data_IF_419877718750
#
_entry.id   IF_419877718750
#
_cell.length_a   1.000
_cell.length_b   1.000
_cell.length_c   1.000
_cell.angle_alpha   90.00
_cell.angle_beta   90.00
_cell.angle_gamma   90.00
#
_symmetry.space_group_name_H-M   'P 1'
#
loop_
_entity.id
_entity.type
_entity.pdbx_description
1 polymer ?
#
# COMPACT_ATOMS: atom_id res chain seq x y z
N UNK A 1 11.49 -8.47 2.82
CA UNK A 1 10.47 -9.92 2.22
C UNK A 1 9.37 -9.76 3.37
N UNK A 2 8.33 -9.74 3.67
CA UNK A 2 7.16 -10.08 4.45
C UNK A 2 6.36 -11.35 4.05
N UNK A 3 6.18 -12.12 5.22
CA UNK A 3 5.29 -13.46 4.93
C UNK A 3 4.80 -14.41 6.25
N UNK A 4 4.69 -15.45 6.29
CA UNK A 4 4.53 -15.87 7.30
C UNK A 4 4.06 -15.25 8.24
N UNK A 5 3.17 -14.14 8.70
CA UNK A 5 2.73 -13.37 9.30
C UNK A 5 3.68 -12.17 9.72
N UNK A 6 5.04 -12.17 9.18
CA UNK A 6 5.63 -10.67 9.14
C UNK A 6 5.17 -9.47 8.63
N UNK A 7 5.10 -8.28 9.54
CA UNK A 7 4.51 -7.17 9.01
C UNK A 7 5.47 -5.90 9.10
N UNK A 8 5.04 -4.87 7.95
CA UNK A 8 6.07 -3.97 8.13
C UNK A 8 5.32 -2.46 8.37
N UNK A 9 5.35 -2.01 8.94
CA UNK A 9 4.53 -0.75 9.39
C UNK A 9 5.73 0.61 9.40
N UNK A 10 5.16 2.00 7.89
CA UNK A 10 6.05 2.74 7.37
C UNK A 10 4.97 4.04 7.82
N UNK A 11 6.03 4.43 8.82
CA UNK A 11 5.02 5.93 9.49
C UNK A 11 5.64 7.59 8.76
N UNK A 12 5.35 8.36 9.54
CA UNK A 12 5.42 9.38 8.99
C UNK A 12 7.15 9.91 8.69
N UNK A 13 7.63 10.61 7.64
CA UNK A 13 8.81 10.61 7.10
C UNK A 13 9.76 9.39 7.10
N UNK A 14 8.85 8.06 7.12
CA UNK A 14 9.90 6.67 7.02
C UNK A 14 9.45 6.28 5.54
N UNK A 15 10.87 5.66 4.89
CA UNK A 15 11.01 5.06 3.55
C UNK A 15 11.37 3.54 3.44
N UNK A 16 10.63 2.99 2.97
CA UNK A 16 10.71 1.51 2.30
C UNK A 16 10.58 1.42 1.11
N UNK A 17 11.21 0.74 0.29
CA UNK A 17 11.79 0.74 -0.96
C UNK A 17 11.86 -0.61 -1.27
N UNK A 18 11.18 -1.16 -2.24
CA UNK A 18 12.10 -3.22 -3.04
C UNK A 18 10.98 -4.14 -1.86
N UNK A 19 9.75 -3.59 -1.74
CA UNK A 19 9.40 -4.43 -0.09
C UNK A 19 8.43 -5.48 -1.13
N UNK A 20 8.67 -6.54 -0.65
CA UNK A 20 7.92 -7.90 -0.97
C UNK A 20 6.83 -8.44 0.05
N UNK A 21 5.68 -8.56 -0.45
CA UNK A 21 5.09 -8.70 0.21
C UNK A 21 4.11 -10.03 -0.25
N UNK A 22 4.37 -11.07 0.55
CA UNK A 22 4.20 -12.33 0.23
C UNK A 22 2.81 -13.04 1.02
N UNK A 23 2.83 -14.48 1.13
CA UNK A 23 1.80 -15.20 1.61
C UNK A 23 1.47 -14.78 3.15
N UNK A 24 0.64 -14.01 4.01
CA UNK A 24 0.50 -13.97 5.15
C UNK A 24 1.11 -12.67 5.72
N UNK A 25 2.42 -11.99 4.75
CA UNK A 25 2.97 -10.77 4.79
C UNK A 25 1.87 -9.69 4.55
N UNK A 26 2.14 -8.45 5.78
CA UNK A 26 1.10 -7.57 5.95
C UNK A 26 2.24 -6.41 6.06
N UNK A 27 1.90 -5.34 5.15
CA UNK A 27 2.15 -3.85 4.33
C UNK A 27 1.33 -3.45 5.10
N UNK A 28 1.71 -2.07 5.98
CA UNK A 28 1.14 -0.97 6.46
C UNK A 28 1.45 0.52 6.03
N UNK A 29 0.83 0.99 5.44
CA UNK A 29 1.67 2.36 5.30
C UNK A 29 0.92 3.51 5.57
N UNK A 30 1.07 4.25 6.62
CA UNK A 30 0.55 5.28 7.39
C UNK A 30 1.08 6.67 6.74
N UNK A 31 -0.04 8.18 7.00
CA UNK A 31 0.35 9.03 6.83
C UNK A 31 1.77 9.57 6.89
N UNK A 32 1.60 10.47 5.69
CA UNK A 32 3.37 10.61 5.63
C UNK A 32 4.30 9.64 5.63
N UNK A 33 4.17 8.76 5.55
CA UNK A 33 4.87 7.31 5.00
C UNK A 33 5.18 7.49 3.71
N UNK A 34 6.59 6.68 3.09
CA UNK A 34 6.53 6.21 1.46
C UNK A 34 7.13 5.08 1.36
N UNK A 35 6.39 4.37 0.47
CA UNK A 35 7.01 2.93 -0.14
C UNK A 35 7.02 3.09 -1.55
N UNK A 36 8.27 2.86 -2.18
CA UNK A 36 8.39 2.46 -3.58
C UNK A 36 8.90 1.34 -4.09
N UNK A 37 8.03 0.63 -4.86
CA UNK A 37 8.84 -0.53 -5.76
C UNK A 37 8.25 -1.94 -4.70
N UNK A 38 6.43 -1.61 -4.12
CA UNK A 38 6.34 -2.88 -3.85
C UNK A 38 5.70 -3.83 -4.41
N UNK A 39 6.37 -5.31 -4.09
CA UNK A 39 6.07 -6.44 -4.82
C UNK A 39 4.93 -6.90 -4.13
N UNK A 40 3.47 -6.47 -4.39
CA UNK A 40 2.45 -8.00 -3.95
C UNK A 40 2.51 -9.32 -4.88
N UNK A 41 2.53 -10.20 -3.81
CA UNK A 41 2.12 -11.49 -3.87
C UNK A 41 1.00 -11.79 -4.04
N UNK A 42 0.39 -12.80 -4.54
CA UNK A 42 -0.55 -13.38 -4.05
C UNK A 42 -0.89 -13.70 -2.42
N UNK A 43 -1.96 -13.77 -1.76
CA UNK A 43 -2.10 -13.94 -0.38
C UNK A 43 -1.32 -12.61 0.50
N UNK A 44 -0.89 -11.97 0.33
CA UNK A 44 -0.04 -10.68 0.68
C UNK A 44 -0.80 -9.29 0.90
N UNK A 45 -1.55 -8.93 1.71
CA UNK A 45 -2.26 -7.60 2.30
C UNK A 45 -1.26 -6.38 1.98
N UNK A 46 -2.20 -5.22 1.54
CA UNK A 46 -1.61 -3.85 1.75
C UNK A 46 -2.19 -3.23 2.03
N UNK A 47 -2.08 -2.22 2.89
CA UNK A 47 -2.99 -1.18 3.97
C UNK A 47 -2.18 0.41 3.71
N UNK A 48 -2.86 0.94 3.34
CA UNK A 48 -2.18 2.44 2.86
C UNK A 48 -3.11 3.52 3.21
N UNK A 49 -2.53 4.33 3.74
CA UNK A 49 -3.49 6.03 4.38
C UNK A 49 -3.91 6.72 3.10
N UNK A 50 -5.16 7.52 3.24
CA UNK A 50 -4.78 8.33 1.84
C UNK A 50 -4.02 9.38 2.03
N UNK A 51 -3.25 9.72 3.33
CA UNK A 51 -2.24 10.47 3.27
C UNK A 51 -0.96 10.12 3.03
N UNK A 52 -0.72 8.72 3.01
CA UNK A 52 0.40 8.36 2.40
C UNK A 52 1.03 9.03 1.02
N UNK A 53 2.32 9.73 1.34
CA UNK A 53 2.90 10.54 0.57
C UNK A 53 3.27 10.05 -0.98
N UNK A 54 3.70 8.91 -0.73
CA UNK A 54 3.80 8.07 -2.10
C UNK A 54 3.87 6.30 -1.83
N UNK A 55 3.05 5.73 -2.43
CA UNK A 55 2.97 4.36 -2.53
C UNK A 55 3.12 3.50 -3.87
N UNK A 56 4.30 2.99 -4.33
CA UNK A 56 4.07 2.59 -5.62
C UNK A 56 4.81 0.77 -5.62
N UNK A 57 4.38 0.37 -7.13
CA UNK A 57 5.09 -1.00 -7.11
C UNK A 57 4.56 -1.79 -8.16
N UNK A 58 5.37 -2.73 -8.62
CA UNK A 58 4.24 -3.53 -9.35
C UNK A 58 3.39 -4.81 -9.18
N UNK A 59 2.07 -5.13 -9.62
CA UNK A 59 1.53 -6.36 -8.80
C UNK A 59 1.41 -7.18 -10.20
N UNK A 60 0.64 -8.61 -10.09
CA UNK A 60 0.28 -9.19 -10.58
C UNK A 60 -0.59 -8.79 -12.07
N UNK A 61 -0.94 -7.20 -11.88
CA UNK A 61 -1.54 -7.10 -12.87
C UNK A 61 -1.54 -5.63 -13.90
N UNK A 62 0.27 -5.44 -13.03
CA UNK A 62 0.56 -4.13 -14.06
C UNK A 62 0.85 -3.26 -12.56
N UNK A 63 1.48 -2.03 -12.99
CA UNK A 63 1.79 -1.20 -11.90
C UNK A 63 1.18 -0.48 -11.40
N UNK A 64 1.35 -0.02 -9.90
CA UNK A 64 0.59 0.81 -9.09
C UNK A 64 1.05 2.04 -8.47
N UNK A 65 1.03 3.35 -8.45
CA UNK A 65 0.75 4.24 -7.81
C UNK A 65 0.18 4.96 -6.88
N UNK A 66 0.34 5.82 -6.01
CA UNK A 66 -0.62 6.83 -5.40
C UNK A 66 0.80 7.62 -4.80
N UNK A 67 0.14 8.68 -5.06
CA UNK A 67 0.90 10.19 -5.13
C UNK A 67 -0.22 11.12 -4.46
N UNK A 68 0.64 12.10 -3.31
CA UNK A 68 -0.33 12.99 -2.37
C UNK A 68 -1.93 12.90 -2.11
N UNK A 69 -2.20 11.68 -2.27
CA UNK A 69 -3.93 11.69 -1.92
C UNK A 69 -4.42 11.44 -3.07
N UNK A 70 -3.95 11.72 -4.30
CA UNK A 70 -4.71 11.13 -5.50
C UNK A 70 -4.65 9.70 -6.00
N UNK A 71 -5.20 8.81 -5.13
CA UNK A 71 -5.55 7.87 -5.56
C UNK A 71 -5.71 7.45 -7.02
N UNK A 72 -4.83 7.46 -8.13
CA UNK A 72 -4.82 6.48 -9.09
C UNK A 72 -5.31 5.23 -8.80
N UNK A 73 -6.04 4.75 -8.29
CA UNK A 73 -6.36 3.48 -8.00
C UNK A 73 -6.98 3.32 -9.30
N UNK A 74 -6.75 1.90 -10.42
CA UNK A 74 -7.10 1.29 -11.24
C UNK A 74 -8.19 0.30 -10.75
N UNK A 75 -9.55 0.46 -10.79
CA UNK A 75 -10.75 -0.62 -10.05
C UNK A 75 -11.12 -1.55 -9.53
N UNK A 76 -9.50 -2.35 -9.97
CA UNK A 76 -9.50 -3.69 -10.13
C UNK A 76 -8.30 -3.95 -8.71
N UNK A 77 -8.13 -3.00 -7.61
CA UNK A 77 -7.22 -3.28 -6.41
C UNK A 77 -8.02 -3.12 -5.20
N UNK A 78 -9.94 -2.83 -5.32
CA UNK A 78 -10.89 -2.91 -4.72
C UNK A 78 -11.69 -4.43 -4.65
N UNK A 79 -10.81 -5.44 -3.56
CA UNK A 79 -11.14 -6.17 -2.93
C UNK A 79 -12.93 -6.03 -1.67
N UNK A 80 -13.87 -6.75 -1.71
CA UNK A 80 -14.94 -6.39 -0.59
C UNK A 80 -14.31 -6.05 0.64
N UNK A 81 -14.16 -5.22 1.33
CA UNK A 81 -14.05 -4.35 2.34
C UNK A 81 -12.40 -3.46 2.72
N UNK A 82 -11.78 -3.32 1.51
CA UNK A 82 -10.93 -2.27 1.16
C UNK A 82 -11.65 -0.51 1.36
N UNK A 83 -11.47 0.10 2.83
CA UNK A 83 -12.68 0.83 3.03
C UNK A 83 -11.39 2.01 2.28
N UNK A 84 -12.24 2.61 1.63
CA UNK A 84 -12.55 4.12 0.91
C UNK A 84 -12.86 5.24 2.18
N UNK A 85 -11.85 5.59 2.77
CA UNK A 85 -11.80 6.52 3.69
C UNK A 85 -11.83 7.98 3.45
N UNK A 86 -12.70 8.56 2.75
CA UNK A 86 -12.54 9.45 1.76
C UNK A 86 -13.04 10.45 3.23
N UNK A 87 -12.23 11.24 3.61
CA UNK A 87 -12.54 12.67 4.39
C UNK A 87 -13.45 13.64 3.69
N UNK A 88 -14.25 13.56 3.71
CA UNK A 88 -15.09 14.89 3.03
C UNK A 88 -15.23 15.61 4.34
N UNK A 89 -14.12 16.70 4.37
CA UNK A 89 -14.17 17.63 5.21
C UNK A 89 -15.51 18.94 4.70
N UNK A 90 -16.19 19.35 4.89
CA UNK A 90 -17.31 20.58 4.98
C UNK A 90 -17.78 20.73 5.91
#
# INVERSE_FOLDING_TARGET
>A
MLENGGSLRVEENDFAYNTTVDSGGLLEVMDGGTVTGVDKKAGGKLIVSTNALEVSGPNSKGQFSIKDGVSKIMNWMMVPGSFYGGHAGH
#
